data_IF_540003121332
#
_entry.id   IF_540003121332
#
_cell.length_a   1.000
_cell.length_b   1.000
_cell.length_c   1.000
_cell.angle_alpha   90.00
_cell.angle_beta   90.00
_cell.angle_gamma   90.00
#
_symmetry.space_group_name_H-M   'P 1'
#
loop_
_entity.id
_entity.type
_entity.pdbx_description
1 polymer ?
#
# COMPACT_ATOMS: atom_id res chain seq x y z
N UNK A 1 12.69 14.55 -21.02
CA UNK A 1 12.25 16.00 -21.08
C UNK A 1 13.57 16.27 -20.41
N UNK A 2 13.99 16.18 -18.99
CA UNK A 2 14.79 16.40 -18.41
C UNK A 2 16.58 15.86 -18.33
N UNK A 3 16.41 14.31 -19.19
CA UNK A 3 17.16 13.67 -19.26
C UNK A 3 17.76 14.85 -20.57
N UNK A 4 17.09 14.98 -21.52
CA UNK A 4 17.82 15.75 -22.86
C UNK A 4 18.46 17.50 -22.06
N UNK A 5 17.54 17.06 -21.45
CA UNK A 5 18.80 18.98 -20.46
C UNK A 5 19.56 18.67 -20.04
N UNK A 6 20.35 17.30 -19.51
CA UNK A 6 21.03 16.70 -18.60
C UNK A 6 20.59 16.48 -17.24
N UNK A 7 19.53 16.92 -16.94
CA UNK A 7 18.90 17.14 -15.59
C UNK A 7 18.99 15.23 -15.40
N UNK A 8 19.40 14.78 -14.15
CA UNK A 8 19.05 13.88 -13.60
C UNK A 8 18.02 13.14 -11.99
N UNK A 9 17.26 14.33 -12.04
CA UNK A 9 16.77 14.27 -10.46
C UNK A 9 15.77 12.94 -10.30
N UNK A 10 15.68 12.40 -11.32
CA UNK A 10 15.05 10.93 -10.90
C UNK A 10 15.73 10.01 -10.53
N UNK A 11 17.21 10.39 -10.36
CA UNK A 11 18.06 9.38 -10.00
C UNK A 11 18.22 9.57 -8.42
N UNK A 12 18.12 10.83 -8.22
CA UNK A 12 18.30 11.43 -6.31
C UNK A 12 17.38 11.66 -5.72
N UNK A 13 16.05 11.68 -6.26
CA UNK A 13 14.87 11.80 -5.73
C UNK A 13 13.83 10.64 -5.60
N UNK A 14 12.93 10.47 -5.24
CA UNK A 14 12.19 8.93 -4.62
C UNK A 14 10.93 9.25 -5.52
N UNK A 15 10.40 10.22 -6.14
CA UNK A 15 9.50 10.89 -6.30
C UNK A 15 9.18 12.43 -7.05
N UNK A 16 9.24 12.09 -8.07
CA UNK A 16 9.36 13.64 -9.02
C UNK A 16 8.23 14.66 -8.73
N UNK A 17 7.52 13.60 -8.40
CA UNK A 17 6.21 14.84 -8.22
C UNK A 17 6.67 15.44 -7.07
N UNK A 18 7.11 14.55 -6.06
CA UNK A 18 6.86 15.04 -3.85
C UNK A 18 7.51 16.14 -4.18
N UNK A 19 7.23 16.40 -3.19
CA UNK A 19 7.48 18.12 -2.65
C UNK A 19 8.71 18.92 -2.83
N UNK A 20 9.75 18.52 -2.69
CA UNK A 20 11.09 18.69 -2.59
C UNK A 20 11.69 19.27 -4.15
N UNK A 21 10.96 17.40 -4.83
CA UNK A 21 11.16 17.58 -6.94
C UNK A 21 10.54 18.49 -7.43
N UNK A 22 9.27 19.00 -6.98
CA UNK A 22 8.51 19.65 -8.05
C UNK A 22 9.31 21.44 -7.10
N UNK A 23 9.70 21.54 -6.09
CA UNK A 23 10.50 22.81 -5.99
C UNK A 23 11.36 23.16 -6.33
N UNK A 24 12.51 21.78 -6.19
CA UNK A 24 13.49 21.93 -7.58
C UNK A 24 13.25 22.27 -8.71
N UNK A 25 12.01 21.72 -9.30
CA UNK A 25 11.66 22.14 -10.95
C UNK A 25 11.25 23.33 -11.27
N UNK A 26 10.35 23.88 -10.43
CA UNK A 26 10.12 24.77 -10.29
C UNK A 26 10.56 26.17 -10.44
N UNK A 27 12.02 26.20 -9.39
CA UNK A 27 12.85 26.64 -9.54
C UNK A 27 14.05 26.54 -10.80
N UNK A 28 14.22 25.70 -11.56
CA UNK A 28 14.85 25.30 -12.69
C UNK A 28 14.32 26.05 -13.53
N UNK A 29 13.06 26.06 -14.15
CA UNK A 29 12.21 26.87 -14.79
C UNK A 29 12.34 28.36 -14.45
N UNK A 30 13.02 29.20 -13.75
CA UNK A 30 13.50 30.24 -13.89
C UNK A 30 14.84 30.62 -14.82
N UNK A 31 15.55 29.59 -14.84
CA UNK A 31 16.69 29.62 -15.94
C UNK A 31 17.92 29.85 -14.89
N UNK A 32 17.97 29.72 -13.50
CA UNK A 32 18.71 29.88 -12.67
C UNK A 32 19.55 28.65 -12.51
N UNK A 33 20.91 28.62 -12.31
CA UNK A 33 21.17 27.04 -11.95
C UNK A 33 21.26 26.97 -10.47
N UNK A 34 21.16 25.58 -9.75
CA UNK A 34 21.11 25.53 -8.31
C UNK A 34 22.79 25.13 -8.26
N UNK A 35 23.27 25.91 -7.64
CA UNK A 35 24.18 25.95 -6.70
C UNK A 35 24.29 25.39 -5.23
N UNK A 36 25.48 25.14 -4.80
CA UNK A 36 26.01 25.11 -3.48
C UNK A 36 25.26 26.11 -1.99
N UNK A 37 25.27 27.38 -2.52
CA UNK A 37 24.38 28.35 -1.78
C UNK A 37 22.72 28.46 -1.93
N UNK A 38 22.70 27.88 -3.17
CA UNK A 38 21.05 28.14 -3.06
C UNK A 38 20.62 26.92 -3.08
N UNK A 39 21.15 26.17 -2.66
CA UNK A 39 20.77 24.38 -2.34
C UNK A 39 20.62 24.71 -0.53
N UNK A 40 21.42 25.19 -0.24
CA UNK A 40 21.88 25.62 1.16
C UNK A 40 20.20 26.65 1.75
N UNK A 41 20.41 27.34 1.34
CA UNK A 41 19.28 28.34 1.44
C UNK A 41 17.76 27.56 1.04
N UNK A 42 17.52 26.50 0.24
CA UNK A 42 16.52 25.67 0.24
C UNK A 42 16.41 24.76 1.03
N UNK A 43 17.31 24.26 1.43
CA UNK A 43 17.11 23.20 2.96
C UNK A 43 16.87 23.97 4.05
N UNK A 44 17.39 24.86 4.27
CA UNK A 44 17.22 26.07 5.65
C UNK A 44 15.83 26.32 5.49
N UNK A 45 15.36 26.85 4.31
CA UNK A 45 13.80 27.15 4.28
C UNK A 45 12.97 26.21 4.20
N UNK A 46 13.53 24.63 4.37
CA UNK A 46 12.33 23.67 4.27
C UNK A 46 11.68 23.01 3.24
N UNK A 47 11.69 24.01 2.18
CA UNK A 47 11.74 23.25 0.69
C UNK A 47 12.30 22.58 0.26
N UNK A 48 13.41 22.12 0.11
CA UNK A 48 13.83 20.28 -0.36
C UNK A 48 14.01 19.55 1.48
N UNK A 49 13.44 18.49 1.68
CA UNK A 49 13.12 17.73 2.39
C UNK A 49 14.32 17.27 3.07
N UNK A 50 14.91 17.34 4.69
CA UNK A 50 16.24 16.99 4.96
C UNK A 50 16.30 15.82 5.22
N UNK A 51 15.54 14.43 5.03
CA UNK A 51 15.46 13.21 4.97
C UNK A 51 15.97 12.39 3.03
N UNK A 52 16.18 13.81 2.05
CA UNK A 52 16.46 12.58 1.09
C UNK A 52 18.21 12.14 0.83
N UNK A 53 17.93 11.04 0.42
CA UNK A 53 18.66 9.53 0.51
C UNK A 53 20.17 10.21 -0.42
N UNK A 54 20.15 11.10 -1.31
CA UNK A 54 21.07 11.91 -2.07
C UNK A 54 21.92 12.48 -1.09
N UNK A 55 23.17 12.85 -1.43
CA UNK A 55 24.41 13.96 -0.45
C UNK A 55 23.73 15.56 -1.42
N UNK A 56 24.07 16.77 -1.16
CA UNK A 56 24.21 17.74 -1.19
C UNK A 56 24.85 17.73 -3.05
N UNK A 57 25.99 17.31 -2.77
CA UNK A 57 26.72 17.36 -4.07
C UNK A 57 26.43 16.41 -4.96
N UNK A 58 26.27 15.41 -4.85
CA UNK A 58 24.99 14.39 -5.75
C UNK A 58 23.73 15.20 -6.13
N UNK A 59 22.97 16.00 -6.00
CA UNK A 59 21.90 16.67 -6.35
C UNK A 59 22.13 17.64 -7.07
N UNK A 60 23.52 18.59 -6.63
CA UNK A 60 23.99 19.51 -7.00
C UNK A 60 24.31 18.87 -8.66
N UNK A 61 25.47 17.32 -8.89
CA UNK A 61 25.57 17.51 -9.88
C UNK A 61 24.90 17.19 -10.72
N UNK A 62 23.45 16.26 -10.32
CA UNK A 62 22.07 15.31 -11.08
C UNK A 62 21.51 16.60 -11.55
N UNK A 63 21.67 18.42 -10.78
CA UNK A 63 20.70 19.51 -11.21
C UNK A 63 21.62 20.33 -12.46
N UNK A 64 22.89 19.84 -12.64
CA UNK A 64 24.04 20.65 -13.84
C UNK A 64 23.65 20.47 -14.36
N UNK A 65 22.77 21.24 -15.35
CA UNK A 65 22.11 20.95 -17.06
C UNK A 65 21.39 21.78 -17.03
N UNK A 66 21.12 22.40 -18.51
CA UNK A 66 20.67 23.37 -18.69
C UNK A 66 19.64 23.10 -19.88
N UNK A 67 18.55 23.59 -19.09
CA UNK A 67 17.22 23.88 -19.87
C UNK A 67 16.77 25.02 -20.89
N UNK A 68 16.81 23.98 -22.06
CA UNK A 68 16.75 25.51 -23.20
C UNK A 68 15.32 26.45 -22.98
N UNK A 69 14.84 27.37 -23.46
CA UNK A 69 13.75 28.21 -23.39
C UNK A 69 12.53 27.24 -23.86
N UNK A 70 12.51 26.65 -24.80
CA UNK A 70 11.60 25.94 -25.11
C UNK A 70 11.39 24.35 -24.19
N UNK A 71 12.53 24.22 -23.98
CA UNK A 71 12.10 22.66 -22.51
C UNK A 71 11.17 23.14 -21.43
N UNK A 72 11.80 25.02 -20.99
CA UNK A 72 11.44 25.29 -19.68
C UNK A 72 9.94 25.52 -19.93
N UNK A 73 9.44 26.24 -20.74
CA UNK A 73 8.22 26.56 -21.56
C UNK A 73 7.15 24.97 -21.64
N UNK A 74 7.67 24.23 -22.20
CA UNK A 74 7.03 22.79 -21.97
C UNK A 74 7.07 22.35 -20.87
N UNK A 75 7.64 22.22 -19.46
CA UNK A 75 7.79 21.33 -18.28
C UNK A 75 7.02 22.83 -17.35
N UNK A 76 7.10 23.79 -18.03
CA UNK A 76 5.97 24.71 -16.81
C UNK A 76 4.14 24.23 -17.44
N UNK A 77 4.05 24.10 -18.57
CA UNK A 77 2.85 23.66 -19.15
C UNK A 77 2.39 22.32 -18.47
N UNK A 78 3.55 21.50 -18.47
CA UNK A 78 3.15 19.87 -18.09
C UNK A 78 3.03 20.26 -16.27
N UNK A 79 3.55 20.65 -15.89
CA UNK A 79 3.67 21.24 -14.24
C UNK A 79 2.32 22.00 -14.11
N UNK A 80 1.57 22.57 -14.83
CA UNK A 80 0.34 23.42 -14.76
C UNK A 80 -0.86 22.57 -14.76
N UNK A 81 -0.73 21.01 -15.84
CA UNK A 81 -1.52 20.47 -16.78
C UNK A 81 -1.80 19.61 -14.92
N UNK A 82 -0.69 18.93 -14.54
CA UNK A 82 -0.55 17.95 -13.22
C UNK A 82 -1.67 19.04 -12.32
N UNK A 83 -0.99 20.22 -12.10
CA UNK A 83 -2.01 20.47 -10.86
C UNK A 83 -3.24 20.71 -10.96
N UNK A 84 -3.71 21.16 -12.27
CA UNK A 84 -5.18 21.01 -12.41
C UNK A 84 -5.66 19.86 -12.66
N UNK A 85 -4.75 18.26 -13.30
CA UNK A 85 -5.85 17.14 -12.97
C UNK A 85 -5.85 16.52 -11.58
N UNK A 86 -4.74 17.52 -10.59
CA UNK A 86 -4.78 17.43 -8.87
C UNK A 86 -6.23 17.52 -8.16
N UNK A 87 -6.34 19.23 -8.65
CA UNK A 87 -7.82 20.08 -8.34
C UNK A 87 -8.53 18.97 -8.68
N UNK A 88 -9.01 18.74 -9.78
CA UNK A 88 -9.64 18.09 -10.17
C UNK A 88 -10.34 16.78 -9.73
N UNK A 89 -9.10 15.84 -9.37
CA UNK A 89 -9.34 14.53 -8.86
C UNK A 89 -9.88 15.04 -7.39
N UNK A 90 -9.51 16.08 -6.84
CA UNK A 90 -10.21 16.65 -5.34
C UNK A 90 -11.42 16.87 -5.41
N UNK A 91 -11.73 17.71 -6.54
CA UNK A 91 -13.15 18.18 -6.71
C UNK A 91 -14.19 17.43 -6.76
N UNK A 92 -13.68 16.15 -7.53
CA UNK A 92 -14.19 14.96 -7.23
C UNK A 92 -14.64 14.06 -6.05
N UNK A 93 -13.74 14.28 -5.50
CA UNK A 93 -13.42 13.39 -4.21
C UNK A 93 -14.29 13.85 -3.08
N UNK A 94 -13.87 15.45 -3.22
CA UNK A 94 -15.30 16.43 -2.64
C UNK A 94 -16.74 15.84 -2.78
N UNK A 95 -16.96 15.57 -4.61
CA UNK A 95 -18.25 16.11 -5.09
C UNK A 95 -19.19 14.39 -4.28
N UNK A 96 -17.94 13.37 -4.12
CA UNK A 96 -18.70 11.78 -3.88
C UNK A 96 -18.78 11.77 -2.51
N UNK A 97 -17.68 12.83 -1.83
CA UNK A 97 -17.81 12.62 -0.01
C UNK A 97 -19.46 13.75 0.05
N UNK A 98 -20.22 14.36 -0.78
CA UNK A 98 -21.13 14.92 -1.02
C UNK A 98 -22.53 14.14 -1.48
N UNK A 99 -22.05 13.15 -2.29
CA UNK A 99 -22.92 12.53 -2.54
C UNK A 99 -23.23 11.25 -1.40
N UNK A 100 -22.71 10.88 -0.62
CA UNK A 100 -22.71 9.94 0.12
C UNK A 100 -23.59 10.02 0.90
N UNK A 101 -24.63 9.35 1.73
CA UNK A 101 -25.28 9.15 2.82
C UNK A 101 -24.41 9.14 4.13
N UNK A 102 -25.01 9.78 5.13
CA UNK A 102 -24.41 9.55 6.72
C UNK A 102 -24.12 8.54 7.08
N UNK A 103 -25.16 7.45 6.44
CA UNK A 103 -24.50 5.66 6.71
C UNK A 103 -23.41 5.52 6.47
N UNK A 104 -22.96 5.32 5.21
CA UNK A 104 -22.27 5.31 3.83
C UNK A 104 -20.98 6.09 4.56
N UNK A 105 -21.22 7.29 4.53
CA UNK A 105 -19.84 8.13 5.20
C UNK A 105 -19.21 7.60 6.82
N UNK A 106 -20.50 7.21 7.41
CA UNK A 106 -20.01 6.44 8.81
C UNK A 106 -18.86 5.23 8.40
N UNK A 107 -19.70 4.32 7.43
CA UNK A 107 -19.27 3.01 7.20
C UNK A 107 -17.91 3.03 6.70
N UNK A 108 -17.84 4.22 5.80
CA UNK A 108 -16.35 4.64 5.12
C UNK A 108 -15.41 4.82 6.04
N UNK A 109 -15.68 5.58 7.05
CA UNK A 109 -14.73 5.80 8.42
C UNK A 109 -14.19 4.93 8.95
N UNK A 110 -15.43 3.74 9.66
CA UNK A 110 -14.70 2.83 10.31
C UNK A 110 -13.98 1.77 9.53
N UNK A 111 -13.74 1.39 8.11
CA UNK A 111 -13.27 0.74 7.51
C UNK A 111 -11.82 1.05 6.75
N UNK A 112 -11.86 2.25 7.05
CA UNK A 112 -10.19 3.34 7.35
C UNK A 112 -9.29 2.64 7.92
N UNK A 113 -9.79 2.33 9.45
CA UNK A 113 -8.79 1.73 10.18
C UNK A 113 -8.19 0.62 9.75
N UNK A 114 -8.62 -0.05 8.99
CA UNK A 114 -8.25 -0.86 8.62
C UNK A 114 -6.61 -1.10 7.58
N UNK A 115 -5.97 -1.34 8.13
CA UNK A 115 -4.23 -1.15 7.91
C UNK A 115 -4.72 -1.29 6.33
N UNK A 116 -3.80 -0.09 5.09
CA UNK A 116 -3.64 -0.28 4.19
C UNK A 116 -5.06 0.23 3.32
N UNK A 117 -6.28 0.61 3.83
CA UNK A 117 -7.40 1.31 3.44
C UNK A 117 -7.44 2.86 3.55
N UNK A 118 -7.43 3.54 1.95
CA UNK A 118 -7.75 5.05 1.97
C UNK A 118 -8.91 5.30 1.87
N UNK A 119 -8.87 6.58 2.29
CA UNK A 119 -10.65 7.54 1.67
C UNK A 119 -11.23 6.63 0.15
N UNK A 120 -10.47 7.01 -0.64
CA UNK A 120 -10.99 6.21 -2.32
C UNK A 120 -11.37 5.48 -2.36
N UNK A 121 -10.18 4.13 -1.55
CA UNK A 121 -10.56 3.13 -1.56
C UNK A 121 -11.51 2.29 -1.00
N UNK A 122 -11.93 2.93 0.52
CA UNK A 122 -13.40 3.02 1.69
C UNK A 122 -14.42 3.54 0.60
N UNK A 123 -14.31 4.74 0.08
CA UNK A 123 -15.92 4.92 -0.90
C UNK A 123 -15.86 3.98 -1.74
N UNK A 124 -14.90 3.63 -2.30
CA UNK A 124 -15.21 2.34 -4.08
C UNK A 124 -15.66 1.25 -3.15
N UNK A 125 -15.37 0.73 -1.94
CA UNK A 125 -15.73 -0.60 -1.03
C UNK A 125 -17.14 -0.50 -0.71
N UNK A 126 -17.04 0.48 0.29
CA UNK A 126 -18.97 0.56 0.31
C UNK A 126 -19.58 0.71 -0.74
N UNK A 127 -19.53 1.74 -2.07
CA UNK A 127 -20.32 1.86 -3.16
C UNK A 127 -20.85 0.72 -3.93
N UNK A 128 -19.88 -0.40 -3.66
CA UNK A 128 -20.03 -1.88 -4.29
C UNK A 128 -20.98 -2.66 -3.24
N UNK A 129 -20.16 -2.86 -1.71
CA UNK A 129 -21.10 -3.50 -1.34
C UNK A 129 -21.80 -3.32 -0.37
N UNK A 130 -22.01 -1.76 -0.32
CA UNK A 130 -23.40 -0.64 0.68
C UNK A 130 -22.67 -1.63 2.66
N UNK A 131 -23.81 -0.76 2.95
CA UNK A 131 -23.96 -0.46 4.69
C UNK A 131 -24.42 -1.81 5.27
N UNK A 132 -25.61 -2.33 4.24
CA UNK A 132 -26.38 -3.23 5.05
C UNK A 132 -25.63 -4.67 4.51
N UNK A 133 -25.17 -5.29 6.17
CA UNK A 133 -24.52 -6.88 5.73
C UNK A 133 -25.14 -8.02 5.85
N UNK A 134 -26.74 -7.40 5.52
CA UNK A 134 -27.83 -8.64 5.92
C UNK A 134 -28.30 -8.98 4.50
N UNK A 135 -27.82 -8.52 3.19
CA UNK A 135 -27.72 -9.02 2.15
C UNK A 135 -26.37 -10.27 1.80
N UNK A 136 -25.61 -10.54 3.24
CA UNK A 136 -24.35 -11.13 3.04
C UNK A 136 -24.63 -12.28 4.30
N UNK A 137 -25.42 -13.24 4.14
CA UNK A 137 -25.27 -14.43 5.51
C UNK A 137 -24.37 -14.40 6.49
N UNK A 138 -23.14 -14.81 5.79
CA UNK A 138 -22.00 -14.81 6.29
C UNK A 138 -20.44 -14.04 5.49
N UNK A 139 -19.59 -14.36 6.70
CA UNK A 139 -18.59 -13.59 5.57
C UNK A 139 -17.31 -14.35 3.97
N UNK A 140 -18.07 -15.96 4.34
CA UNK A 140 -17.46 -17.03 3.30
C UNK A 140 -18.66 -16.30 1.68
N UNK A 141 -20.47 -15.96 2.52
CA UNK A 141 -20.70 -15.49 0.78
C UNK A 141 -20.16 -14.30 0.50
N UNK A 142 -19.81 -13.21 1.33
CA UNK A 142 -19.51 -11.82 0.35
C UNK A 142 -17.49 -12.06 -0.34
N UNK A 143 -17.13 -12.69 0.36
CA UNK A 143 -15.64 -13.45 -0.01
C UNK A 143 -15.89 -14.47 -1.48
N UNK A 144 -16.48 -15.27 -1.06
CA UNK A 144 -17.13 -16.00 -2.79
C UNK A 144 -17.78 -15.26 -3.94
N UNK A 145 -18.79 -13.81 -3.77
CA UNK A 145 -19.39 -13.08 -3.94
C UNK A 145 -18.14 -11.80 -5.11
N UNK A 146 -17.14 -11.72 -3.62
CA UNK A 146 -16.13 -10.92 -4.73
C UNK A 146 -15.09 -11.44 -5.32
N UNK A 147 -14.95 -12.55 -5.43
CA UNK A 147 -14.29 -13.69 -5.85
C UNK A 147 -12.62 -13.68 -5.70
N UNK A 148 -12.86 -13.63 -4.31
CA UNK A 148 -11.89 -14.15 -3.63
C UNK A 148 -11.27 -15.43 -3.18
N UNK A 149 -12.18 -15.97 -2.82
CA UNK A 149 -12.18 -17.45 -2.18
C UNK A 149 -11.35 -17.91 -4.23
N UNK A 150 -10.90 -19.34 -3.24
CA UNK A 150 -10.54 -20.44 -4.04
C UNK A 150 -11.34 -20.65 -4.54
N UNK A 151 -11.77 -21.34 -6.27
CA UNK A 151 -12.69 -22.37 -6.64
C UNK A 151 -12.80 -23.59 -6.11
N UNK A 152 -14.25 -24.36 -5.63
CA UNK A 152 -14.58 -25.85 -5.54
C UNK A 152 -13.90 -26.58 -6.68
N UNK A 153 -12.71 -26.43 -7.26
CA UNK A 153 -12.37 -27.62 -8.25
C UNK A 153 -12.04 -28.78 -7.75
N UNK A 154 -13.02 -29.73 -7.19
CA UNK A 154 -12.33 -31.18 -6.78
C UNK A 154 -13.74 -32.09 -7.66
N UNK A 155 -12.95 -33.23 -7.92
CA UNK A 155 -13.52 -34.54 -8.59
C UNK A 155 -12.65 -35.84 -7.92
N UNK A 156 -13.36 -36.86 -7.78
CA UNK A 156 -13.01 -37.56 -7.00
C UNK A 156 -11.72 -37.61 -5.88
N UNK A 157 -12.25 -36.75 -4.97
CA UNK A 157 -11.19 -36.47 -3.59
C UNK A 157 -9.74 -35.32 -4.32
N UNK A 158 -9.90 -35.03 -5.81
CA UNK A 158 -8.28 -34.85 -5.92
C UNK A 158 -9.30 -33.42 -6.36
N UNK A 159 -8.39 -32.62 -5.83
CA UNK A 159 -8.02 -31.02 -6.54
C UNK A 159 -7.28 -30.50 -7.14
N UNK A 160 -8.43 -29.92 -8.17
CA UNK A 160 -7.79 -29.68 -9.81
C UNK A 160 -6.88 -28.32 -9.77
N UNK A 161 -7.79 -27.38 -9.22
CA UNK A 161 -6.97 -26.38 -9.01
C UNK A 161 -7.55 -25.13 -7.77
N UNK A 162 -6.85 -24.31 -7.34
CA UNK A 162 -6.95 -23.60 -6.36
C UNK A 162 -7.15 -22.36 -7.15
N UNK A 163 -7.39 -22.20 -8.51
CA UNK A 163 -8.30 -20.66 -8.70
C UNK A 163 -8.98 -20.04 -8.02
N UNK A 164 -9.17 -18.86 -8.24
CA UNK A 164 -10.29 -18.15 -7.49
C UNK A 164 -11.21 -18.21 -8.80
N UNK A 165 -12.82 -18.29 -8.52
CA UNK A 165 -14.12 -18.10 -9.37
C UNK A 165 -13.31 -16.41 -9.63
N UNK A 166 -14.87 -15.78 -10.99
CA UNK A 166 -14.96 -14.47 -11.23
C UNK A 166 -15.87 -13.96 -9.94
N UNK A 167 -15.57 -12.71 -9.89
CA UNK A 167 -16.71 -12.13 -8.81
C UNK A 167 -16.73 -10.83 -9.10
N UNK A 168 -16.77 -9.64 -8.37
CA UNK A 168 -16.89 -8.02 -8.92
C UNK A 168 -15.60 -8.14 -8.89
N UNK A 169 -15.36 -7.68 -10.46
CA UNK A 169 -14.02 -7.26 -10.49
C UNK A 169 -13.51 -5.64 -9.86
N UNK A 170 -14.95 -4.69 -9.56
CA UNK A 170 -14.20 -3.49 -9.65
C UNK A 170 -13.32 -3.64 -7.29
N UNK A 171 -14.16 -4.36 -6.66
CA UNK A 171 -14.30 -4.95 -5.25
C UNK A 171 -13.22 -5.46 -5.16
N UNK A 172 -12.70 -6.49 -6.05
CA UNK A 172 -11.77 -7.37 -5.97
C UNK A 172 -10.21 -6.89 -6.47
N UNK A 173 -10.29 -5.96 -7.38
CA UNK A 173 -8.94 -5.00 -7.46
C UNK A 173 -8.49 -3.81 -6.73
N UNK A 174 -9.78 -3.33 -5.86
CA UNK A 174 -9.61 -2.16 -4.65
C UNK A 174 -9.03 -2.65 -3.79
N UNK A 175 -9.90 -4.29 -3.19
CA UNK A 175 -8.85 -5.16 -2.47
C UNK A 175 -7.71 -5.70 -2.17
N UNK A 176 -7.13 -5.60 -3.84
CA UNK A 176 -5.66 -6.55 -4.00
C UNK A 176 -4.70 -5.50 -3.90
N UNK A 177 -5.24 -3.47 -4.34
CA UNK A 177 -4.78 -2.76 -4.15
C UNK A 177 -4.55 -1.92 -2.84
N UNK A 178 -5.47 -2.19 -1.96
CA UNK A 178 -5.60 -1.92 -0.40
C UNK A 178 -4.37 -2.77 0.44
N UNK A 179 -4.50 -4.40 -0.16
CA UNK A 179 -3.47 -5.63 0.36
C UNK A 179 -2.28 -5.04 0.08
N UNK A 180 -1.80 -4.86 -1.23
CA UNK A 180 -0.65 -4.02 -1.37
C UNK A 180 0.07 -2.84 -0.80
N UNK A 181 -0.96 -2.18 -0.56
CA UNK A 181 -0.77 -1.01 0.41
C UNK A 181 -0.18 -1.27 1.78
N UNK A 182 -1.39 -2.07 2.16
CA UNK A 182 -1.02 -3.24 3.88
C UNK A 182 -0.17 -3.49 4.09
N UNK A 183 0.71 -4.80 2.89
CA UNK A 183 1.62 -5.66 3.71
C UNK A 183 2.57 -4.76 3.50
N UNK A 184 3.09 -3.14 3.39
CA UNK A 184 4.37 -2.56 3.27
C UNK A 184 4.32 -1.81 4.38
N UNK A 185 3.41 -1.97 5.68
CA UNK A 185 3.86 -2.10 7.25
C UNK A 185 4.77 -3.30 7.62
N UNK A 186 5.57 -3.19 7.95
CA UNK A 186 5.91 -4.38 8.46
C UNK A 186 5.48 -4.90 9.95
N UNK A 187 4.57 -3.78 10.69
CA UNK A 187 4.43 -4.30 12.09
C UNK A 187 2.88 -4.48 11.94
N UNK A 188 2.86 -5.16 10.97
CA UNK A 188 0.73 -5.55 10.56
C UNK A 188 1.10 -6.68 10.59
N UNK A 189 -0.17 -7.39 11.26
CA UNK A 189 -0.60 -8.70 10.75
C UNK A 189 -0.54 -9.00 9.13
N UNK A 190 -1.16 -8.31 8.64
CA UNK A 190 -1.55 -8.38 6.75
C UNK A 190 -0.20 -8.42 6.33
N UNK A 191 1.40 -7.88 6.91
CA UNK A 191 2.81 -8.09 6.28
C UNK A 191 2.85 -9.57 6.91
N UNK A 192 3.00 -9.84 8.06
CA UNK A 192 3.03 -11.01 8.81
C UNK A 192 2.37 -12.54 7.68
N UNK A 193 1.24 -12.06 7.57
CA UNK A 193 0.43 -13.53 6.35
C UNK A 193 0.16 -13.25 5.63
N UNK A 194 1.16 -12.24 4.56
CA UNK A 194 1.99 -12.05 3.75
C UNK A 194 2.88 -13.04 3.28
N UNK A 195 4.13 -12.49 3.91
CA UNK A 195 5.17 -13.32 4.39
C UNK A 195 5.46 -14.37 4.33
N UNK A 196 4.36 -14.98 5.19
CA UNK A 196 4.13 -17.00 5.40
C UNK A 196 3.57 -17.44 4.06
N UNK A 197 2.64 -16.34 3.67
CA UNK A 197 1.79 -17.66 2.03
C UNK A 197 2.76 -17.25 0.91
N UNK A 198 3.33 -16.10 1.20
CA UNK A 198 4.47 -15.54 -0.20
C UNK A 198 5.61 -16.38 -0.16
N UNK A 199 6.18 -17.39 0.69
CA UNK A 199 7.33 -18.16 0.82
C UNK A 199 6.96 -19.26 0.04
N UNK A 200 5.78 -19.93 0.56
CA UNK A 200 5.38 -21.53 -0.32
C UNK A 200 4.42 -20.97 -1.35
N UNK A 201 3.57 -19.95 -1.53
CA UNK A 201 2.66 -19.90 -2.78
C UNK A 201 2.44 -18.77 -3.51
N UNK A 202 3.92 -18.41 -3.36
CA UNK A 202 4.32 -17.09 -4.33
C UNK A 202 3.41 -15.49 -3.99
N UNK A 203 3.21 -14.69 -4.69
CA UNK A 203 3.34 -13.13 -3.76
C UNK A 203 2.06 -12.86 -4.57
N UNK A 204 1.40 -13.14 -5.50
CA UNK A 204 0.41 -13.05 -6.29
C UNK A 204 -0.96 -13.66 -5.52
N UNK A 205 -0.37 -14.95 -5.37
CA UNK A 205 -1.71 -15.62 -4.06
C UNK A 205 -2.17 -15.27 -2.68
N UNK A 206 -0.68 -15.09 -2.29
CA UNK A 206 -0.25 -14.19 -1.02
C UNK A 206 -1.02 -13.10 -1.02
N UNK A 207 -1.10 -12.36 -1.88
CA UNK A 207 -1.87 -10.27 -1.75
C UNK A 207 -3.35 -10.79 -2.09
N UNK A 208 -4.28 -12.11 -2.38
CA UNK A 208 -5.49 -12.20 -2.48
C UNK A 208 -5.54 -12.94 -1.48
N UNK A 209 -4.88 -13.73 -0.81
CA UNK A 209 -5.02 -13.63 0.85
C UNK A 209 -5.06 -12.82 1.65
N UNK A 210 -4.61 -11.86 1.62
CA UNK A 210 -4.56 -10.36 2.22
C UNK A 210 -5.78 -10.04 2.16
N UNK A 211 -6.18 -9.52 0.92
CA UNK A 211 -7.81 -8.89 0.31
C UNK A 211 -8.57 -9.84 0.79
N UNK A 212 -8.92 -11.19 0.75
CA UNK A 212 -9.61 -12.04 1.49
C UNK A 212 -9.85 -11.79 3.14
N UNK A 213 -8.66 -11.78 3.70
CA UNK A 213 -8.78 -11.24 5.11
C UNK A 213 -8.50 -10.06 5.19
N UNK A 214 -8.94 -8.96 4.87
CA UNK A 214 -9.27 -7.60 4.54
C UNK A 214 -10.88 -7.22 4.63
N UNK A 215 -10.95 -8.38 3.51
CA UNK A 215 -12.88 -8.32 3.27
C UNK A 215 -13.55 -8.57 3.75
N UNK A 216 -13.08 -9.87 5.21
CA UNK A 216 -13.77 -10.77 6.64
C UNK A 216 -13.56 -9.37 7.13
N UNK A 217 -12.87 -8.65 7.83
CA UNK A 217 -12.40 -7.59 8.97
C UNK A 217 -13.74 -6.81 8.38
N UNK A 218 -13.50 -5.99 7.42
CA UNK A 218 -14.69 -5.06 7.24
C UNK A 218 -16.06 -5.21 6.99
N UNK A 219 -16.42 -6.85 6.75
CA UNK A 219 -17.65 -7.20 6.54
C UNK A 219 -17.97 -7.68 8.39
N UNK A 220 -17.11 -8.00 9.22
CA UNK A 220 -17.44 -8.27 10.93
C UNK A 220 -17.50 -6.42 11.34
N UNK A 221 -16.55 -5.69 10.74
CA UNK A 221 -16.91 -4.21 11.59
C UNK A 221 -18.17 -3.41 10.93
N UNK A 222 -18.75 -3.43 9.54
CA UNK A 222 -20.10 -3.25 9.46
C UNK A 222 -21.32 -4.42 9.63
N UNK A 223 -21.04 -5.38 9.84
CA UNK A 223 -22.44 -6.64 10.66
C UNK A 223 -22.51 -6.29 12.33
N UNK A 224 -20.94 -6.49 12.57
CA UNK A 224 -20.71 -6.60 14.39
C UNK A 224 -20.58 -5.26 14.88
N UNK A 225 -20.69 -4.28 14.15
CA UNK A 225 -20.03 -2.61 14.63
C UNK A 225 -18.52 -3.23 15.43
N UNK A 226 -18.03 -3.75 15.29
CA UNK A 226 -16.52 -4.33 16.01
C UNK A 226 -15.76 -3.42 15.88
N UNK A 227 -14.92 -2.93 16.49
CA UNK A 227 -13.72 -1.69 15.94
C UNK A 227 -12.09 -2.92 15.30
N UNK A 228 -11.72 -2.81 14.32
CA UNK A 228 -10.28 -3.48 13.72
C UNK A 228 -9.44 -2.92 14.61
N UNK A 229 -8.78 -4.54 15.41
CA UNK A 229 -7.28 -4.39 15.53
C UNK A 229 -6.37 -5.28 15.10
N UNK A 230 -5.36 -4.93 14.76
CA UNK A 230 -4.06 -5.15 14.03
C UNK A 230 -3.57 -6.19 14.78
N UNK A 231 -3.62 -7.32 14.83
CA UNK A 231 -2.98 -8.35 15.50
C UNK A 231 -1.92 -8.77 15.57
N UNK A 232 -1.02 -8.10 14.90
CA UNK A 232 0.56 -7.09 14.77
C UNK A 232 1.12 -7.95 14.36
N UNK A 233 2.55 -8.06 13.75
CA UNK A 233 3.45 -8.79 13.25
C UNK A 233 3.81 -10.17 13.27
N UNK A 234 3.68 -10.01 14.84
CA UNK A 234 4.72 -11.09 15.62
C UNK A 234 3.12 -12.39 15.66
N UNK A 235 1.91 -12.34 15.12
CA UNK A 235 0.83 -12.84 15.92
C UNK A 235 1.12 -14.17 15.45
N UNK A 236 1.52 -14.62 13.96
CA UNK A 236 2.32 -16.48 13.80
C UNK A 236 3.30 -17.12 14.34
N UNK A 237 3.93 -16.12 15.36
CA UNK A 237 5.01 -16.18 16.27
C UNK A 237 4.47 -17.24 17.39
N UNK A 238 3.43 -15.92 18.20
CA UNK A 238 2.69 -16.42 19.18
C UNK A 238 1.57 -18.00 18.96
N UNK A 239 0.61 -17.95 17.63
CA UNK A 239 -0.11 -18.57 17.35
C UNK A 239 0.72 -19.59 17.09
N UNK A 240 0.70 -20.85 17.95
CA UNK A 240 1.82 -22.28 17.63
C UNK A 240 3.35 -22.21 18.38
N UNK A 241 3.27 -20.98 19.47
CA UNK A 241 4.64 -20.57 19.86
C UNK A 241 5.48 -22.35 20.42
N UNK A 242 4.37 -23.01 21.24
CA UNK A 242 4.61 -24.59 22.01
C UNK A 242 4.86 -25.29 20.47
N UNK A 243 4.16 -25.73 19.77
CA UNK A 243 4.65 -26.60 18.72
C UNK A 243 5.57 -26.25 17.86
N UNK A 244 5.86 -24.88 17.60
CA UNK A 244 7.42 -24.30 16.99
C UNK A 244 8.42 -24.94 18.19
N UNK A 245 8.36 -24.30 19.18
CA UNK A 245 9.16 -24.90 20.16
C UNK A 245 9.87 -26.38 19.81
N UNK A 246 8.61 -27.24 20.24
CA UNK A 246 8.79 -28.59 19.95
C UNK A 246 9.72 -29.21 18.96
N UNK A 247 9.12 -28.71 17.37
CA UNK A 247 9.62 -28.66 16.58
C UNK A 247 11.09 -28.63 16.26
N UNK A 248 11.00 -27.65 17.09
CA UNK A 248 12.88 -27.22 16.65
C UNK A 248 13.57 -28.10 17.67
N UNK A 249 12.96 -28.23 19.05
CA UNK A 249 13.74 -29.05 19.80
C UNK A 249 13.85 -30.64 19.28
N UNK A 250 13.04 -30.96 18.50
CA UNK A 250 13.35 -32.34 18.21
C UNK A 250 14.44 -32.52 17.29
N UNK A 251 14.78 -31.13 16.15
CA UNK A 251 15.78 -30.93 15.28
C UNK A 251 16.59 -31.09 15.48
N UNK A 252 16.81 -30.27 16.92
CA UNK A 252 18.39 -29.89 17.79
C UNK A 252 18.20 -31.05 18.00
N UNK A 253 17.78 -31.90 18.90
CA UNK A 253 17.93 -33.44 19.11
C UNK A 253 18.28 -34.95 18.24
N UNK A 254 17.88 -34.63 16.96
CA UNK A 254 17.68 -34.99 16.08
C UNK A 254 19.64 -34.66 15.31
N UNK A 255 20.09 -34.04 15.68
CA UNK A 255 21.20 -33.34 15.59
C UNK A 255 22.60 -33.71 16.57
N UNK A 256 22.11 -34.38 17.55
CA UNK A 256 23.00 -34.59 18.32
C UNK A 256 23.00 -33.64 19.66
N UNK A 257 22.12 -32.20 19.84
CA UNK A 257 22.54 -30.97 20.22
C UNK A 257 21.22 -31.37 21.87
N UNK A 258 21.95 -31.58 23.14
CA UNK A 258 20.91 -31.76 23.89
C UNK A 258 21.17 -30.33 24.75
N UNK A 259 19.87 -29.56 25.56
CA UNK A 259 19.57 -28.96 26.07
C UNK A 259 20.50 -28.93 27.50
N UNK A 260 21.43 -28.26 28.24
CA UNK A 260 21.92 -28.03 29.30
C UNK A 260 20.84 -28.16 30.14
N UNK A 261 20.98 -28.53 30.85
CA UNK A 261 20.64 -29.24 32.31
C UNK A 261 20.70 -27.73 33.10
N UNK A 262 19.96 -27.03 33.37
CA UNK A 262 19.63 -25.45 34.38
C UNK A 262 20.05 -26.65 35.74
N UNK A 263 20.72 -26.40 36.48
CA UNK A 263 20.46 -26.89 37.87
C UNK A 263 19.91 -25.63 38.84
N UNK A 264 19.07 -26.27 38.95
CA UNK A 264 17.70 -25.24 39.88
C UNK A 264 18.02 -24.69 41.49
#
# INVERSE_FOLDING_TARGET
MLEGANIKLSGTVSDINGKSARSILKYLLTGESIDGAKYDEMYERKIIAHNLKATKEQIIDDLNGVMSPLQRRMMKELLAHLDELNDHIKNLDDEIDNFMKPEEKQASQVIRDVTGIGNTSAQAIISVIGTDMARFPTDKHISSWAGLCPGDNESARKRKSGKTRKGNSLLRTTLITCAHAAVKNKKSYFHAQFMRISAHRGSKRAYVAVAHSMLIAIYHILKDGVIFKDLGADYYNQFNKERKINAYLKKLKALGWEAPVVAA
#
